data_IF_692707886164
#
_entry.id   IF_692707886164
#
_cell.length_a   1.000
_cell.length_b   1.000
_cell.length_c   1.000
_cell.angle_alpha   90.00
_cell.angle_beta   90.00
_cell.angle_gamma   90.00
#
_symmetry.space_group_name_H-M   'P 1'
#
loop_
_entity.id
_entity.type
_entity.pdbx_description
1 polymer ?
#
# COMPACT_ATOMS: atom_id res chain seq x y z
N UNK A 1 -7.62 -1.30 26.59
CA UNK A 1 -7.39 -0.99 25.17
C UNK A 1 -7.57 0.20 25.17
N UNK A 2 -6.83 1.31 24.36
CA UNK A 2 -6.63 2.26 23.75
C UNK A 2 -6.42 2.54 22.20
N UNK A 3 -7.16 3.32 21.30
CA UNK A 3 -6.97 3.29 20.03
C UNK A 3 -5.84 3.98 19.65
N UNK A 4 -4.79 3.02 19.04
CA UNK A 4 -3.49 3.79 18.04
C UNK A 4 -3.90 4.08 17.31
N UNK A 5 -3.31 5.15 16.63
CA UNK A 5 -3.25 5.65 15.06
C UNK A 5 -2.04 5.98 14.11
N UNK A 6 -1.82 4.92 13.08
CA UNK A 6 -0.72 5.00 12.22
C UNK A 6 -0.74 5.20 10.93
N UNK A 7 0.70 5.10 9.98
CA UNK A 7 0.43 4.62 8.63
C UNK A 7 0.71 3.87 8.75
N UNK A 8 0.05 2.59 7.52
CA UNK A 8 0.82 0.95 6.67
C UNK A 8 0.93 1.18 5.80
N UNK A 9 1.39 2.29 4.96
CA UNK A 9 1.43 2.70 3.60
C UNK A 9 2.41 3.74 3.16
N UNK A 10 4.04 3.60 3.43
CA UNK A 10 4.70 4.83 3.29
C UNK A 10 5.26 4.22 1.97
N UNK A 11 6.37 5.09 1.24
CA UNK A 11 7.22 4.95 0.40
C UNK A 11 8.28 5.97 0.78
N UNK A 12 9.69 5.37 0.60
CA UNK A 12 10.56 6.38 0.99
C UNK A 12 11.72 6.09 0.06
N UNK A 13 12.81 6.92 -0.43
CA UNK A 13 13.75 6.95 -0.73
C UNK A 13 14.00 5.59 -1.59
N UNK A 14 14.22 4.65 -1.17
CA UNK A 14 14.30 3.12 -1.57
C UNK A 14 13.37 2.33 -2.07
N UNK A 15 12.17 2.77 -2.52
CA UNK A 15 11.33 2.71 -3.51
C UNK A 15 11.36 2.79 -4.90
N UNK A 16 11.12 2.11 -5.74
CA UNK A 16 11.39 2.50 -7.22
C UNK A 16 10.85 3.26 -7.80
N UNK A 17 9.91 3.17 -7.22
CA UNK A 17 8.33 4.11 -7.59
C UNK A 17 8.44 5.78 -7.29
N UNK A 18 8.61 5.86 -5.93
CA UNK A 18 9.25 7.18 -4.62
C UNK A 18 10.68 7.73 -5.25
N UNK A 19 11.73 6.95 -5.46
CA UNK A 19 12.89 7.37 -5.57
C UNK A 19 13.03 7.65 -6.82
N UNK A 20 12.78 7.08 -7.53
CA UNK A 20 12.56 7.71 -9.14
C UNK A 20 11.99 8.74 -9.35
N UNK A 21 10.58 9.08 -8.54
CA UNK A 21 10.47 10.43 -9.11
C UNK A 21 10.68 11.18 -8.17
N UNK A 22 12.06 11.02 -7.76
CA UNK A 22 12.80 12.29 -6.88
C UNK A 22 12.97 12.44 -5.17
N UNK A 23 12.44 11.04 -4.73
CA UNK A 23 12.24 11.06 -3.17
C UNK A 23 14.10 10.83 -2.79
N UNK A 24 13.72 11.43 -1.50
CA UNK A 24 15.56 11.13 -1.35
C UNK A 24 14.88 11.43 0.25
N UNK A 25 14.21 11.30 0.95
CA UNK A 25 13.83 11.16 2.42
C UNK A 25 14.51 9.29 2.58
N UNK A 26 15.23 9.02 3.44
CA UNK A 26 14.97 7.61 3.74
C UNK A 26 14.30 6.88 4.60
N UNK A 27 14.43 5.77 4.98
CA UNK A 27 13.57 5.21 6.07
C UNK A 27 13.66 5.84 7.68
N UNK A 28 15.05 6.12 8.09
CA UNK A 28 15.38 6.67 9.08
C UNK A 28 14.53 8.51 9.27
N UNK A 29 14.97 8.75 8.03
CA UNK A 29 14.05 10.02 7.94
C UNK A 29 12.61 10.18 8.59
N UNK A 30 12.14 8.80 7.44
CA UNK A 30 10.09 8.41 7.71
C UNK A 30 10.00 8.47 8.89
N UNK A 31 10.67 7.64 9.56
CA UNK A 31 10.43 7.35 10.59
C UNK A 31 10.94 8.53 12.35
N UNK A 32 11.93 9.38 11.96
CA UNK A 32 11.94 11.15 12.64
C UNK A 32 10.90 11.37 12.52
N UNK A 33 10.40 11.62 11.23
CA UNK A 33 8.86 12.43 11.30
C UNK A 33 7.96 12.03 11.47
N UNK A 34 7.70 10.52 11.61
CA UNK A 34 6.27 9.91 12.11
C UNK A 34 6.22 10.06 13.18
N UNK A 35 7.60 9.86 14.66
CA UNK A 35 7.45 10.31 15.76
C UNK A 35 7.15 11.90 16.03
N UNK A 36 7.12 12.86 14.98
CA UNK A 36 7.44 13.91 15.14
C UNK A 36 8.04 14.94 15.45
N UNK A 37 9.61 14.45 14.94
CA UNK A 37 10.71 15.14 14.59
C UNK A 37 10.35 15.84 13.04
N UNK A 38 11.11 16.88 13.55
CA UNK A 38 11.19 17.66 12.41
C UNK A 38 12.06 17.61 11.49
N UNK A 39 12.12 16.87 10.01
CA UNK A 39 13.04 16.97 8.95
C UNK A 39 12.76 17.73 7.77
N UNK A 40 13.77 17.33 6.95
CA UNK A 40 14.13 18.42 5.70
C UNK A 40 13.57 17.15 4.79
N UNK A 41 12.42 18.33 4.04
CA UNK A 41 11.49 17.84 2.94
C UNK A 41 12.37 17.62 1.38
N UNK A 42 12.00 16.54 0.38
CA UNK A 42 12.26 16.67 -0.36
C UNK A 42 12.75 18.01 -1.74
N UNK A 43 12.23 18.51 -1.33
CA UNK A 43 12.14 20.16 -1.78
C UNK A 43 13.01 21.20 -0.84
N UNK A 44 13.66 21.34 0.40
CA UNK A 44 14.18 21.62 1.07
C UNK A 44 14.05 22.02 2.33
N UNK A 45 12.14 22.17 2.40
CA UNK A 45 11.96 22.59 3.18
C UNK A 45 11.34 22.03 4.90
N UNK A 46 11.78 22.54 5.68
CA UNK A 46 11.42 22.07 7.49
C UNK A 46 9.93 21.57 7.22
N UNK A 47 9.83 20.33 7.57
CA UNK A 47 8.32 20.02 7.86
C UNK A 47 8.21 19.03 9.55
N UNK A 48 6.68 18.98 9.72
CA UNK A 48 7.15 18.29 10.70
C UNK A 48 5.49 17.87 11.01
N UNK A 49 5.06 16.81 12.06
CA UNK A 49 3.35 16.95 12.03
C UNK A 49 2.87 17.28 13.11
N UNK A 50 1.92 17.84 13.21
CA UNK A 50 1.54 18.46 14.14
C UNK A 50 0.88 17.07 15.54
N UNK A 51 0.83 15.87 14.99
CA UNK A 51 0.38 14.94 15.90
C UNK A 51 1.18 13.94 15.71
N UNK A 52 2.41 13.50 16.17
CA UNK A 52 3.10 12.35 16.03
C UNK A 52 2.34 10.63 15.55
N UNK A 53 2.70 9.67 14.97
CA UNK A 53 1.92 8.82 15.09
C UNK A 53 2.42 7.91 16.45
N UNK A 54 1.37 6.79 16.33
CA UNK A 54 1.56 6.16 17.48
C UNK A 54 2.36 4.40 16.83
N UNK A 55 1.58 4.26 15.78
CA UNK A 55 2.49 3.19 15.15
C UNK A 55 2.69 3.76 13.74
N UNK A 56 3.94 3.05 13.03
CA UNK A 56 4.28 2.92 11.51
C UNK A 56 4.88 1.99 10.68
N UNK A 57 4.71 2.03 9.61
CA UNK A 57 4.81 1.44 8.35
C UNK A 57 5.89 1.55 7.30
N UNK A 58 6.67 1.30 7.18
CA UNK A 58 7.48 1.63 5.72
C UNK A 58 7.35 0.34 5.04
N UNK A 59 6.27 0.56 3.81
CA UNK A 59 6.35 -0.11 2.92
C UNK A 59 6.96 -0.31 1.23
N UNK A 60 7.77 0.12 1.16
CA UNK A 60 8.86 0.28 -0.19
C UNK A 60 8.80 -1.06 -0.88
N UNK A 61 8.56 -1.05 -2.16
CA UNK A 61 7.62 -2.14 -2.89
C UNK A 61 9.00 -3.58 -3.01
N UNK A 62 8.70 -4.49 -3.03
CA UNK A 62 9.80 -5.58 -3.44
C UNK A 62 10.13 -5.99 -4.78
N UNK A 63 8.90 -5.38 -5.54
CA UNK A 63 9.42 -5.59 -7.39
C UNK A 63 10.59 -4.80 -7.11
N UNK A 64 11.76 -5.38 -8.08
CA UNK A 64 12.92 -4.46 -7.90
C UNK A 64 13.55 -3.82 -6.80
N UNK A 65 13.22 -4.39 -5.53
CA UNK A 65 14.04 -4.12 -4.35
C UNK A 65 15.31 -3.44 -5.33
N UNK A 66 16.03 -2.41 -4.10
CA UNK A 66 17.36 -1.75 -4.75
C UNK A 66 17.84 -1.43 -5.80
N UNK A 67 16.77 -1.82 -7.06
CA UNK A 67 17.70 -1.46 -8.48
C UNK A 67 17.33 0.14 -8.49
N UNK A 68 16.53 0.74 -8.11
CA UNK A 68 16.09 2.43 -8.33
C UNK A 68 18.18 2.96 -7.78
N UNK A 69 18.53 2.14 -5.99
CA UNK A 69 19.45 3.11 -6.21
C UNK A 69 20.70 2.79 -6.43
N UNK A 70 20.84 1.63 -7.50
CA UNK A 70 21.73 1.22 -7.99
C UNK A 70 21.52 1.55 -9.58
N UNK A 71 20.79 2.44 -9.84
CA UNK A 71 20.46 3.04 -11.23
C UNK A 71 20.94 4.50 -10.80
N UNK A 72 20.34 5.23 -9.51
CA UNK A 72 20.61 6.54 -9.30
C UNK A 72 22.27 6.85 -9.13
N UNK A 73 23.00 5.82 -8.59
CA UNK A 73 24.39 5.47 -8.26
C UNK A 73 25.01 5.29 -9.66
N UNK A 74 24.52 4.88 -10.87
CA UNK A 74 25.51 4.68 -11.74
C UNK A 74 26.44 3.10 -11.65
N UNK A 75 25.73 1.69 -10.95
CA UNK A 75 26.41 0.84 -10.18
C UNK A 75 26.79 0.31 -12.14
N UNK A 76 27.86 -0.40 -12.03
CA UNK A 76 28.77 -1.27 -13.20
C UNK A 76 27.79 -1.90 -13.63
N UNK A 77 26.85 -3.06 -13.50
CA UNK A 77 25.94 -3.33 -13.71
C UNK A 77 24.71 -3.06 -14.35
N UNK A 78 24.54 -1.62 -13.58
CA UNK A 78 23.29 -0.97 -14.43
C UNK A 78 24.04 -0.24 -15.61
N UNK A 79 25.08 0.25 -15.72
CA UNK A 79 26.12 0.89 -16.57
C UNK A 79 26.55 -0.35 -17.98
N UNK A 80 26.71 -1.18 -17.30
CA UNK A 80 26.89 -2.22 -18.91
C UNK A 80 25.59 -2.69 -20.07
N UNK A 81 24.19 -2.45 -19.00
CA UNK A 81 23.15 -2.38 -19.59
C UNK A 81 22.65 -1.05 -20.50
N UNK A 82 22.11 -1.29 -21.79
CA UNK A 82 22.17 0.07 -22.42
C UNK A 82 20.69 0.54 -21.45
N UNK A 83 19.39 -0.18 -21.23
CA UNK A 83 18.82 0.54 -20.44
C UNK A 83 18.38 0.84 -19.31
N UNK A 84 19.43 0.38 -18.77
CA UNK A 84 19.87 0.79 -17.14
C UNK A 84 20.62 2.10 -17.26
N UNK A 85 21.82 2.14 -18.19
CA UNK A 85 22.24 3.94 -18.63
C UNK A 85 21.54 5.05 -19.16
N UNK A 86 20.64 4.37 -19.97
CA UNK A 86 19.58 5.53 -20.52
C UNK A 86 18.30 5.82 -19.17
N UNK A 87 18.23 4.90 -18.18
CA UNK A 87 17.51 5.12 -16.80
C UNK A 87 18.81 6.39 -16.26
N UNK A 88 19.87 5.77 -15.80
CA UNK A 88 20.83 6.74 -15.05
C UNK A 88 21.17 7.82 -15.87
N UNK A 89 21.24 7.77 -17.05
CA UNK A 89 21.24 9.13 -17.16
C UNK A 89 20.37 10.60 -17.66
N UNK A 90 19.01 9.59 -17.04
CA UNK A 90 18.30 10.75 -17.23
C UNK A 90 17.67 11.10 -16.03
N UNK A 91 17.81 10.46 -14.97
CA UNK A 91 18.02 10.56 -13.40
C UNK A 91 18.73 11.51 -12.83
N UNK A 92 19.91 11.76 -13.74
CA UNK A 92 21.22 12.34 -13.70
C UNK A 92 20.51 13.64 -13.57
N UNK A 93 20.16 13.64 -15.38
CA UNK A 93 19.74 15.30 -15.80
C UNK A 93 18.64 16.01 -14.77
N UNK A 94 17.55 15.11 -14.20
CA UNK A 94 16.73 15.49 -13.54
C UNK A 94 15.42 15.91 -14.12
N UNK A 95 14.48 16.71 -13.48
CA UNK A 95 13.56 17.61 -14.22
C UNK A 95 12.54 16.94 -14.94
N UNK A 96 12.17 17.05 -16.01
CA UNK A 96 11.52 16.35 -17.27
C UNK A 96 11.76 15.14 -17.32
N UNK A 97 13.68 15.31 -17.72
CA UNK A 97 13.42 13.55 -18.21
C UNK A 97 13.89 12.50 -17.26
N UNK A 98 14.11 12.58 -15.78
CA UNK A 98 13.95 11.95 -14.83
C UNK A 98 12.35 11.57 -14.17
N UNK A 99 11.45 12.39 -14.65
CA UNK A 99 10.18 11.90 -14.57
C UNK A 99 9.76 11.66 -15.47
N UNK A 100 9.93 11.72 -17.16
CA UNK A 100 9.49 10.24 -18.32
C UNK A 100 10.17 8.96 -17.94
N UNK A 101 11.85 8.73 -17.67
CA UNK A 101 12.32 8.28 -16.96
C UNK A 101 11.37 6.82 -16.12
N UNK A 102 10.97 7.70 -15.09
CA UNK A 102 10.08 7.23 -14.11
C UNK A 102 8.96 6.71 -14.46
N UNK A 103 7.55 7.20 -15.07
CA UNK A 103 6.95 6.41 -15.70
C UNK A 103 7.29 5.78 -16.76
N UNK A 104 8.04 5.45 -17.67
CA UNK A 104 8.41 4.66 -18.49
C UNK A 104 9.12 3.06 -18.10
N UNK A 105 9.57 3.65 -16.62
CA UNK A 105 9.70 2.42 -15.80
C UNK A 105 8.81 1.73 -15.34
N UNK A 106 7.95 2.45 -14.84
CA UNK A 106 6.97 2.15 -14.72
C UNK A 106 5.60 1.10 -15.35
N UNK A 107 6.22 1.70 -16.27
CA UNK A 107 5.25 1.47 -17.64
C UNK A 107 5.81 0.53 -18.21
N UNK A 108 7.31 -0.13 -18.36
CA UNK A 108 7.97 -1.28 -18.60
C UNK A 108 7.58 -2.56 -17.56
N UNK A 109 7.73 -1.79 -16.08
CA UNK A 109 7.26 -2.99 -15.23
C UNK A 109 5.94 -3.28 -15.62
N UNK A 110 4.90 -2.68 -15.29
CA UNK A 110 3.44 -3.12 -15.51
C UNK A 110 3.56 -3.96 -16.87
N UNK A 111 4.36 -3.59 -18.27
CA UNK A 111 3.80 -4.49 -19.02
C UNK A 111 5.03 -5.91 -19.27
N UNK A 112 5.77 -5.89 -18.01
CA UNK A 112 6.94 -7.17 -18.11
C UNK A 112 7.56 -7.24 -19.82
N UNK A 113 7.93 -5.37 -19.29
CA UNK A 113 9.17 -5.68 -20.84
C UNK A 113 10.73 -4.85 -20.49
N UNK A 114 10.46 -4.75 -19.09
CA UNK A 114 12.25 -4.72 -18.10
C UNK A 114 13.07 -5.17 -18.45
N UNK A 115 14.21 -5.18 -19.06
CA UNK A 115 15.59 -5.97 -19.17
C UNK A 115 15.98 -6.51 -17.85
N UNK A 116 16.28 -7.77 -17.60
CA UNK A 116 16.67 -8.58 -16.61
C UNK A 116 18.00 -7.65 -15.61
N UNK A 117 18.28 -7.24 -16.07
CA UNK A 117 19.60 -6.18 -15.56
C UNK A 117 18.72 -5.39 -14.56
N UNK A 118 17.86 -4.60 -14.52
CA UNK A 118 16.88 -4.04 -13.98
C UNK A 118 15.05 -4.55 -13.21
N UNK A 119 15.13 -5.82 -13.44
CA UNK A 119 14.38 -6.41 -12.49
C UNK A 119 15.22 -7.39 -11.45
N UNK A 120 15.44 -6.87 -10.13
CA UNK A 120 15.66 -7.37 -8.91
C UNK A 120 15.15 -8.19 -8.41
N UNK A 121 15.31 -9.54 -8.36
CA UNK A 121 14.77 -10.60 -7.40
C UNK A 121 15.42 -10.67 -6.14
N UNK A 122 14.90 -11.83 -5.48
CA UNK A 122 15.18 -12.23 -3.91
C UNK A 122 16.04 -13.33 -4.57
N UNK A 123 17.55 -13.37 -3.88
CA UNK A 123 18.81 -13.67 -4.18
C UNK A 123 19.75 -12.88 -4.79
N UNK A 124 19.25 -11.51 -5.33
CA UNK A 124 20.42 -10.68 -5.80
C UNK A 124 21.01 -10.00 -4.19
N UNK A 125 22.01 -9.97 -4.68
CA UNK A 125 23.06 -9.05 -3.09
C UNK A 125 22.18 -7.84 -2.89
N UNK A 126 21.75 -6.96 -3.47
CA UNK A 126 21.47 -5.44 -3.27
C UNK A 126 20.15 -5.56 -2.97
N UNK A 127 19.47 -6.62 -3.17
CA UNK A 127 17.78 -6.63 -2.77
C UNK A 127 17.84 -7.19 -1.22
N UNK A 128 18.62 -8.35 -1.09
CA UNK A 128 18.95 -8.64 0.61
C UNK A 128 19.58 -7.63 1.60
N UNK A 129 20.29 -6.64 0.77
CA UNK A 129 20.88 -6.12 1.66
C UNK A 129 20.20 -4.64 1.79
N UNK A 130 19.08 -4.35 1.18
CA UNK A 130 18.21 -3.69 1.29
C UNK A 130 16.97 -3.73 2.12
N UNK A 131 16.53 -5.37 1.91
CA UNK A 131 15.76 -5.41 3.02
C UNK A 131 16.33 -5.54 4.12
N UNK A 132 17.86 -5.78 4.28
CA UNK A 132 18.15 -6.04 6.07
C UNK A 132 18.37 -4.08 6.58
N UNK A 133 18.39 -3.77 5.34
CA UNK A 133 18.42 -1.70 5.74
C UNK A 133 17.06 -1.44 6.38
N UNK A 134 15.57 -1.91 5.64
CA UNK A 134 14.49 -1.71 5.55
C UNK A 134 14.58 -2.22 7.31
N UNK A 135 14.81 -3.25 7.59
CA UNK A 135 14.92 -4.46 8.95
C UNK A 135 15.12 -3.44 9.72
N UNK A 136 16.29 -2.86 9.54
CA UNK A 136 17.34 -2.56 10.70
C UNK A 136 16.56 -1.32 11.31
N UNK A 137 16.01 -0.24 9.90
CA UNK A 137 15.55 1.01 10.21
C UNK A 137 14.46 0.53 11.33
N UNK A 138 13.40 -0.43 10.95
CA UNK A 138 12.11 -0.48 11.99
C UNK A 138 12.52 -0.83 13.02
N UNK A 139 13.61 -1.65 12.96
CA UNK A 139 14.03 -1.94 14.92
C UNK A 139 15.03 -0.94 15.38
N UNK A 140 15.28 -0.13 14.37
CA UNK A 140 16.42 0.54 15.43
C UNK A 140 15.44 2.11 16.03
N UNK A 141 13.83 2.11 15.48
CA UNK A 141 12.98 3.12 15.77
C UNK A 141 12.26 2.27 17.00
N UNK A 142 11.80 1.22 16.58
CA UNK A 142 11.07 0.56 17.49
C UNK A 142 10.84 0.53 19.17
N UNK A 143 10.20 1.31 19.54
CA UNK A 143 10.05 1.61 20.71
C UNK A 143 8.60 1.64 21.44
N UNK A 144 8.27 0.22 21.86
CA UNK A 144 6.85 -0.75 22.34
C UNK A 144 6.73 0.63 23.59
N UNK A 145 5.10 0.80 23.61
CA UNK A 145 4.84 1.65 24.63
C UNK A 145 4.82 2.84 24.23
N UNK A 146 5.38 3.60 23.07
CA UNK A 146 6.11 4.89 22.87
C UNK A 146 5.53 5.09 21.33
N UNK A 147 6.25 4.29 20.36
CA UNK A 147 6.25 4.34 18.96
C UNK A 147 6.37 2.98 18.58
N UNK A 148 5.70 2.25 18.45
CA UNK A 148 5.90 1.02 17.21
C UNK A 148 5.66 0.77 16.10
N UNK A 149 6.86 0.31 14.88
CA UNK A 149 7.41 -0.25 13.52
C UNK A 149 7.20 -1.56 13.75
N UNK A 150 6.87 -1.57 11.99
CA UNK A 150 6.86 -2.73 11.41
C UNK A 150 7.51 -2.79 10.41
N UNK A 151 8.24 -4.60 10.71
CA UNK A 151 8.60 -4.80 9.50
C UNK A 151 8.11 -5.19 8.42
N UNK A 152 7.86 -4.57 7.06
CA UNK A 152 6.71 -5.05 6.23
C UNK A 152 7.50 -4.23 4.45
N UNK A 153 6.85 -4.76 3.87
CA UNK A 153 7.35 -4.39 2.49
C UNK A 153 5.98 -3.95 1.32
N UNK A 154 5.47 -3.57 0.25
CA UNK A 154 4.54 -3.86 -0.63
C UNK A 154 4.43 -4.58 -1.89
N UNK A 155 4.14 -5.74 -2.06
CA UNK A 155 3.59 -6.85 -3.22
C UNK A 155 2.85 -5.99 -4.16
N UNK A 156 3.41 -5.97 -5.30
CA UNK A 156 3.38 -4.82 -6.57
C UNK A 156 2.47 -5.62 -7.82
N UNK A 157 1.50 -6.61 -7.32
CA UNK A 157 0.53 -7.30 -8.24
C UNK A 157 0.26 -6.34 -9.38
N UNK A 158 0.63 -6.30 -10.73
CA UNK A 158 -0.32 -5.39 -11.62
C UNK A 158 0.09 -6.20 -12.87
N UNK A 159 -1.68 -6.64 -12.85
CA UNK A 159 -2.50 -7.31 -13.98
C UNK A 159 -2.63 -6.54 -15.24
N UNK A 160 -1.62 -6.34 -16.22
CA UNK A 160 -1.76 -5.39 -17.45
C UNK A 160 -2.30 -4.05 -16.80
N UNK A 161 -1.92 -3.30 -15.92
CA UNK A 161 -2.05 -2.11 -15.28
C UNK A 161 -3.16 -2.38 -14.44
N UNK A 162 -4.15 -3.66 -13.91
CA UNK A 162 -5.08 -3.78 -12.87
C UNK A 162 -4.46 -4.02 -11.57
N UNK A 163 -4.73 -3.21 -10.80
CA UNK A 163 -3.85 -2.93 -9.38
C UNK A 163 -4.12 -3.85 -8.32
N UNK A 164 -3.46 -4.80 -8.14
CA UNK A 164 -3.55 -5.84 -7.02
C UNK A 164 -2.60 -6.36 -6.06
N UNK A 165 -2.19 -4.50 -5.35
CA UNK A 165 -0.75 -4.47 -4.32
C UNK A 165 -1.68 -4.69 -3.22
N UNK A 166 -0.76 -5.01 -2.51
CA UNK A 166 -0.99 -5.77 -1.11
C UNK A 166 0.12 -5.28 -0.34
N UNK A 167 0.12 -4.68 1.10
CA UNK A 167 1.20 -4.38 2.13
C UNK A 167 1.02 -5.91 3.34
N UNK A 168 2.69 -6.18 2.58
CA UNK A 168 2.98 -7.18 3.49
C UNK A 168 3.51 -7.18 5.12
N UNK A 169 2.42 -7.59 6.01
CA UNK A 169 3.02 -6.95 6.91
C UNK A 169 3.20 -8.44 8.68
N UNK A 170 4.56 -8.20 9.00
CA UNK A 170 5.23 -9.29 10.11
C UNK A 170 4.99 -8.62 11.25
N UNK A 171 4.06 -9.69 12.15
CA UNK A 171 3.96 -9.50 13.62
C UNK A 171 5.28 -9.52 14.57
N UNK A 172 6.36 -9.68 13.56
CA UNK A 172 8.23 -11.00 14.12
C UNK A 172 9.15 -9.51 14.21
N UNK A 173 10.20 -9.95 14.50
CA UNK A 173 11.06 -9.23 15.24
C UNK A 173 12.13 -9.62 14.15
N UNK A 174 13.18 -9.36 13.77
CA UNK A 174 14.22 -8.83 12.91
C UNK A 174 14.76 -10.52 12.94
N UNK A 175 14.75 -11.57 13.72
CA UNK A 175 14.97 -12.87 14.18
C UNK A 175 14.21 -13.88 13.09
N UNK A 176 13.02 -13.64 12.50
CA UNK A 176 11.92 -14.34 12.12
C UNK A 176 11.87 -13.56 10.59
N UNK A 177 11.80 -12.38 10.77
CA UNK A 177 11.37 -11.87 9.08
C UNK A 177 12.81 -11.14 8.94
N UNK A 178 13.80 -11.33 9.31
CA UNK A 178 15.05 -11.15 8.20
C UNK A 178 15.69 -13.03 7.74
N UNK A 179 14.74 -14.07 7.76
CA UNK A 179 14.71 -15.53 7.31
C UNK A 179 14.39 -15.60 6.02
N UNK A 180 13.53 -14.44 5.58
CA UNK A 180 13.13 -14.73 4.01
C UNK A 180 13.51 -13.37 3.48
N UNK A 181 13.51 -13.11 2.13
CA UNK A 181 13.38 -11.93 1.21
C UNK A 181 12.08 -12.16 1.05
N UNK A 182 11.48 -10.62 0.81
CA UNK A 182 10.09 -10.31 0.55
C UNK A 182 10.03 -11.08 -0.87
N UNK A 183 8.68 -11.71 -1.34
CA UNK A 183 8.14 -12.07 -2.53
C UNK A 183 7.54 -11.02 -3.48
N UNK A 184 8.31 -11.20 -4.67
CA UNK A 184 7.86 -10.77 -6.02
C UNK A 184 6.94 -11.06 -7.13
N UNK A 185 6.62 -10.32 -7.71
CA UNK A 185 5.82 -10.54 -9.11
C UNK A 185 5.94 -11.14 -10.35
N UNK A 186 6.96 -11.15 -10.23
CA UNK A 186 7.56 -11.55 -11.37
C UNK A 186 8.38 -12.74 -11.33
N UNK A 187 8.10 -14.12 -12.50
CA UNK A 187 8.83 -14.72 -11.86
C UNK A 187 10.34 -14.55 -12.54
N UNK A 188 11.47 -15.27 -12.35
CA UNK A 188 10.93 -17.19 -11.98
C UNK A 188 10.58 -17.08 -10.19
N UNK A 189 11.25 -16.20 -9.43
CA UNK A 189 11.10 -15.89 -8.13
C UNK A 189 10.04 -15.12 -7.22
N UNK A 190 8.78 -14.31 -8.69
CA UNK A 190 7.58 -13.96 -7.87
C UNK A 190 6.53 -14.29 -8.91
N UNK A 191 4.93 -14.22 -8.40
CA UNK A 191 4.09 -14.27 -9.11
C UNK A 191 2.85 -12.99 -9.11
N UNK A 192 2.25 -12.53 -9.84
CA UNK A 192 1.11 -11.60 -9.92
C UNK A 192 -0.03 -12.55 -8.75
N UNK A 193 -0.34 -14.02 -8.82
CA UNK A 193 -1.56 -14.03 -8.14
C UNK A 193 -1.28 -14.51 -6.88
N UNK A 194 -2.25 -13.64 -6.12
CA UNK A 194 -2.53 -13.62 -4.78
C UNK A 194 -2.40 -14.93 -3.86
N UNK A 195 -3.00 -15.82 -4.71
CA UNK A 195 -2.98 -17.31 -3.58
C UNK A 195 -1.32 -17.95 -3.63
N UNK A 196 -0.34 -17.73 -4.63
CA UNK A 196 1.23 -17.86 -4.02
C UNK A 196 1.85 -16.91 -3.53
N UNK A 197 1.32 -15.69 -2.96
CA UNK A 197 1.74 -14.83 -2.15
C UNK A 197 1.29 -15.49 -0.86
N UNK A 198 -0.22 -15.74 -0.48
CA UNK A 198 -0.51 -16.54 0.37
C UNK A 198 -0.20 -17.78 1.12
N UNK A 199 0.50 -18.57 -0.32
CA UNK A 199 1.18 -20.14 -0.18
C UNK A 199 2.82 -19.33 0.23
N UNK A 200 3.11 -18.47 -0.09
CA UNK A 200 4.32 -17.66 0.60
C UNK A 200 4.64 -17.52 1.91
N UNK A 201 3.60 -16.53 2.18
CA UNK A 201 2.86 -16.27 3.55
C UNK A 201 3.06 -17.71 4.06
N UNK A 202 2.43 -18.30 4.24
CA UNK A 202 2.24 -19.69 4.83
C UNK A 202 3.81 -20.51 4.55
N UNK A 203 4.63 -20.40 4.35
CA UNK A 203 6.12 -21.06 4.28
C UNK A 203 6.54 -19.75 4.98
N UNK A 204 6.46 -19.15 5.33
CA UNK A 204 7.20 -17.79 6.52
C UNK A 204 6.52 -18.56 7.58
N UNK A 205 5.36 -18.80 7.93
CA UNK A 205 4.62 -19.20 9.31
C UNK A 205 5.39 -20.18 9.87
N UNK A 206 5.20 -21.67 8.44
CA UNK A 206 5.88 -22.90 8.90
C UNK A 206 7.76 -22.84 9.22
N UNK A 207 8.34 -21.98 8.15
CA UNK A 207 9.41 -21.73 8.60
C UNK A 207 10.35 -20.93 9.93
N UNK A 208 9.62 -20.26 10.01
CA UNK A 208 9.91 -19.62 11.12
C UNK A 208 9.11 -19.86 12.75
N UNK A 209 7.84 -19.98 12.54
CA UNK A 209 6.93 -20.02 13.35
C UNK A 209 6.21 -18.51 13.78
N UNK A 210 6.19 -17.35 13.25
CA UNK A 210 6.40 -16.45 12.49
C UNK A 210 4.24 -16.12 12.62
N UNK A 211 4.08 -15.33 12.58
CA UNK A 211 2.65 -14.78 12.31
C UNK A 211 3.10 -13.31 10.93
N UNK A 212 2.20 -13.44 9.62
CA UNK A 212 2.09 -12.57 8.65
C UNK A 212 0.98 -12.16 8.23
N UNK A 213 0.82 -10.75 7.73
CA UNK A 213 -0.63 -11.02 6.84
C UNK A 213 -0.71 -9.65 5.79
N UNK A 214 -1.61 -9.50 4.77
CA UNK A 214 -1.08 -8.97 3.73
C UNK A 214 -2.78 -7.99 3.82
N UNK A 215 -2.60 -6.70 3.42
CA UNK A 215 -3.35 -5.55 3.41
C UNK A 215 -3.61 -5.18 1.77
N UNK A 216 -4.87 -5.63 1.38
CA UNK A 216 -4.96 -5.35 -0.71
C UNK A 216 -5.47 -3.71 -0.42
N UNK A 217 -5.22 -3.11 -1.07
CA UNK A 217 -5.21 -1.49 -0.71
C UNK A 217 -6.03 -1.06 -2.63
N UNK A 218 -6.41 0.40 -2.67
CA UNK A 218 -6.83 0.37 -3.87
C UNK A 218 -7.51 -0.11 -5.25
N UNK A 219 -8.65 -0.86 -4.53
CA UNK A 219 -9.44 -1.90 -5.40
C UNK A 219 -9.99 -0.63 -6.40
N UNK A 220 -9.91 0.69 -6.29
CA UNK A 220 -10.76 1.67 -7.76
C UNK A 220 -9.32 1.86 -8.49
N UNK A 221 -8.07 0.89 -8.82
CA UNK A 221 -7.95 1.10 -9.63
C UNK A 221 -7.67 -0.50 -10.42
N UNK A 222 -8.25 -1.56 -10.14
CA UNK A 222 -8.36 -2.75 -9.93
C UNK A 222 -8.94 -3.54 -11.72
N UNK A 223 -10.07 -2.12 -12.11
CA UNK A 223 -10.71 -2.26 -13.21
C UNK A 223 -11.77 -3.44 -12.79
N UNK A 224 -11.69 -4.07 -11.64
CA UNK A 224 -13.31 -4.71 -11.21
C UNK A 224 -12.63 -6.17 -10.58
N UNK A 225 -11.14 -6.15 -10.98
CA UNK A 225 -10.01 -7.36 -10.45
C UNK A 225 -9.98 -7.73 -8.68
N UNK A 226 -10.35 -6.69 -8.15
CA UNK A 226 -9.59 -6.89 -7.00
C UNK A 226 -11.17 -7.45 -5.69
N UNK A 227 -12.21 -7.22 -6.40
CA UNK A 227 -13.71 -7.78 -5.66
C UNK A 227 -14.35 -8.87 -6.57
N UNK A 228 -13.72 -9.20 -7.85
CA UNK A 228 -14.22 -10.39 -8.63
C UNK A 228 -15.27 -11.16 -7.78
N UNK A 229 -16.04 -11.69 -8.75
CA UNK A 229 -16.63 -13.22 -8.35
C UNK A 229 -15.97 -14.12 -9.19
N UNK A 230 -15.14 -14.28 -9.68
CA UNK A 230 -14.61 -14.74 -10.12
C UNK A 230 -12.87 -14.68 -10.02
N UNK A 231 -12.39 -16.04 -10.00
CA UNK A 231 -10.70 -16.45 -10.33
C UNK A 231 -10.04 -15.82 -11.33
N UNK A 232 -9.90 -14.37 -11.94
CA UNK A 232 -9.22 -14.14 -12.73
C UNK A 232 -7.74 -15.08 -13.24
N UNK A 233 -7.41 -15.56 -12.17
CA UNK A 233 -5.95 -15.98 -12.26
C UNK A 233 -5.96 -17.61 -13.07
N UNK A 234 -7.27 -18.45 -12.58
CA UNK A 234 -7.92 -19.49 -13.22
C UNK A 234 -8.79 -19.71 -14.30
N UNK A 235 -8.54 -18.95 -15.36
CA UNK A 235 -9.51 -18.56 -16.61
C UNK A 235 -10.83 -18.48 -16.02
N UNK A 236 -11.22 -17.19 -15.19
CA UNK A 236 -12.45 -17.17 -14.89
C UNK A 236 -12.70 -18.15 -13.93
N UNK A 237 -12.22 -18.89 -13.45
CA UNK A 237 -13.10 -20.14 -12.65
C UNK A 237 -14.01 -18.99 -11.55
N UNK A 238 -15.37 -19.98 -11.08
CA UNK A 238 -15.93 -19.86 -9.92
C UNK A 238 -14.98 -19.77 -8.85
N UNK A 239 -15.02 -18.87 -8.18
CA UNK A 239 -14.19 -19.07 -6.64
C UNK A 239 -14.68 -20.17 -5.79
N UNK A 240 -13.48 -21.20 -4.92
CA UNK A 240 -14.57 -21.88 -4.56
C UNK A 240 -14.25 -21.95 -2.81
N UNK A 241 -14.30 -22.94 -2.06
CA UNK A 241 -14.29 -23.06 -0.84
C UNK A 241 -12.94 -22.18 -0.03
N UNK A 242 -11.65 -23.27 -0.76
CA UNK A 242 -10.34 -22.86 -0.22
C UNK A 242 -9.81 -21.85 -0.15
N UNK A 243 -10.06 -21.31 -1.67
CA UNK A 243 -9.91 -19.64 -1.94
C UNK A 243 -10.63 -18.76 -0.92
N UNK A 244 -11.88 -19.02 -0.54
CA UNK A 244 -12.67 -17.69 0.21
C UNK A 244 -11.63 -18.14 1.51
N UNK A 245 -11.34 -19.14 1.91
CA UNK A 245 -10.57 -19.41 3.23
C UNK A 245 -9.20 -19.03 3.80
N UNK A 246 -9.03 -18.83 2.56
CA UNK A 246 -7.13 -18.10 2.03
C UNK A 246 -7.40 -16.53 2.35
N UNK A 247 -8.15 -16.34 1.12
CA UNK A 247 -8.40 -14.88 1.92
C UNK A 247 -8.83 -14.58 3.17
N UNK A 248 -9.84 -14.93 3.73
CA UNK A 248 -10.14 -14.85 5.18
C UNK A 248 -9.26 -15.13 6.07
N UNK A 249 -7.85 -15.67 5.96
CA UNK A 249 -6.55 -16.08 6.46
C UNK A 249 -5.96 -14.95 6.53
N UNK A 250 -5.80 -14.45 5.54
CA UNK A 250 -4.36 -13.62 4.96
C UNK A 250 -4.97 -12.10 4.83
N UNK A 251 -5.90 -12.25 4.57
CA UNK A 251 -6.31 -10.48 4.05
C UNK A 251 -7.55 -10.12 5.10
N UNK A 252 -7.24 -9.83 6.11
CA UNK A 252 -8.54 -9.63 7.22
C UNK A 252 -8.45 -8.28 7.11
N UNK A 253 -8.26 -7.11 6.84
CA UNK A 253 -8.25 -5.63 6.72
C UNK A 253 -8.47 -5.25 5.07
N UNK A 254 -8.78 -4.24 4.95
CA UNK A 254 -8.50 -3.72 3.27
C UNK A 254 -8.25 -1.84 3.39
N UNK A 255 -7.27 -1.51 3.12
CA UNK A 255 -7.17 -0.24 2.95
C UNK A 255 -8.46 0.71 1.94
N UNK A 256 -9.08 1.38 2.62
CA UNK A 256 -10.53 1.72 2.05
C UNK A 256 -10.28 3.45 1.35
N UNK A 257 -9.14 3.79 1.86
CA UNK A 257 -9.15 4.92 1.54
C UNK A 257 -7.53 5.63 1.11
N UNK A 258 -6.95 5.98 0.49
CA UNK A 258 -5.11 6.68 0.25
C UNK A 258 -5.76 7.88 -0.72
N UNK A 259 -4.38 8.34 -0.93
CA UNK A 259 -4.18 9.58 -1.82
C UNK A 259 -4.84 9.64 -3.30
N UNK A 260 -4.92 8.23 -3.83
CA UNK A 260 -5.50 7.99 -5.18
C UNK A 260 -7.27 7.81 -4.66
N UNK A 261 -7.58 8.57 -3.58
CA UNK A 261 -9.21 8.63 -3.68
C UNK A 261 -9.61 7.45 -2.73
N UNK A 262 -10.99 7.71 -2.47
CA UNK A 262 -11.67 6.89 -1.73
C UNK A 262 -12.43 5.67 -2.30
N UNK A 263 -12.73 4.70 -1.43
CA UNK A 263 -12.75 3.11 -2.18
C UNK A 263 -13.87 2.85 -1.65
N UNK A 264 -14.11 3.32 -0.53
CA UNK A 264 -15.31 2.93 -0.03
C UNK A 264 -16.70 2.92 -0.68
N UNK A 265 -17.08 3.66 -1.63
CA UNK A 265 -18.35 3.78 -2.32
C UNK A 265 -18.03 4.43 -3.57
N UNK A 266 -18.86 4.21 -4.86
CA UNK A 266 -19.17 4.49 -5.78
C UNK A 266 -20.88 5.71 -5.91
N UNK A 267 -21.02 6.84 -6.61
CA UNK A 267 -22.55 7.33 -7.16
C UNK A 267 -23.07 6.29 -7.80
N UNK A 268 -22.75 5.83 -8.87
CA UNK A 268 -23.44 4.29 -9.44
C UNK A 268 -23.67 3.45 -8.09
N UNK A 269 -23.22 3.07 -6.89
CA UNK A 269 -23.29 1.95 -6.24
C UNK A 269 -24.19 2.36 -5.14
N UNK A 270 -24.02 3.33 -4.75
CA UNK A 270 -24.89 4.17 -3.79
C UNK A 270 -25.70 5.43 -4.09
N UNK A 271 -26.81 5.15 -4.55
CA UNK A 271 -27.30 6.12 -5.83
C UNK A 271 -28.19 6.96 -4.88
N UNK A 272 -28.36 6.92 -3.57
CA UNK A 272 -29.85 7.35 -2.52
C UNK A 272 -28.87 7.77 -1.20
N UNK A 273 -27.33 7.59 -1.39
CA UNK A 273 -26.55 8.21 -0.68
C UNK A 273 -25.96 9.82 -1.14
N UNK A 274 -25.72 10.70 -0.45
CA UNK A 274 -25.53 12.09 -0.41
C UNK A 274 -24.05 12.05 -0.45
N UNK A 275 -23.32 11.24 0.49
CA UNK A 275 -21.96 10.74 0.73
C UNK A 275 -21.12 10.11 -0.41
N UNK A 276 -22.02 9.51 -1.07
CA UNK A 276 -20.85 8.59 -2.09
C UNK A 276 -20.16 9.49 -3.14
N UNK A 277 -20.30 10.37 -3.40
CA UNK A 277 -19.12 11.26 -4.04
C UNK A 277 -18.30 12.01 -3.60
N UNK A 278 -17.42 11.57 -2.51
CA UNK A 278 -16.51 12.12 -1.78
C UNK A 278 -15.11 11.44 -2.22
N UNK A 279 -14.09 12.40 -2.63
CA UNK A 279 -12.48 12.04 -3.27
C UNK A 279 -12.43 11.05 -4.65
N UNK A 280 -13.83 10.73 -5.33
CA UNK A 280 -13.39 9.53 -5.93
C UNK A 280 -12.50 9.80 -6.95
N UNK A 281 -11.89 8.19 -7.43
CA UNK A 281 -10.58 8.03 -8.49
C UNK A 281 -10.70 6.84 -9.26
N UNK A 282 -11.92 7.30 -10.40
CA UNK A 282 -12.29 6.50 -11.19
C UNK A 282 -12.33 6.23 -12.44
N UNK A 283 -11.40 6.74 -13.06
CA UNK A 283 -11.27 7.16 -14.45
C UNK A 283 -10.44 6.35 -15.38
N UNK A 284 -9.55 5.11 -14.48
CA UNK A 284 -8.83 3.64 -15.50
C UNK A 284 -8.30 2.47 -14.06
N UNK A 285 -7.44 2.32 -14.49
CA UNK A 285 -6.21 1.64 -14.18
C UNK A 285 -5.25 2.23 -13.03
N UNK A 286 -4.33 1.50 -12.62
CA UNK A 286 -3.60 2.11 -11.96
C UNK A 286 -2.07 2.50 -12.91
N UNK A 287 -1.63 2.68 -14.38
CA UNK A 287 -1.01 3.19 -15.55
C UNK A 287 -1.87 3.77 -16.17
N UNK A 288 -3.04 3.96 -16.03
CA UNK A 288 -4.22 4.98 -17.10
C UNK A 288 -3.95 3.91 -18.47
N UNK A 289 -3.48 2.99 -18.73
CA UNK A 289 -3.96 1.63 -20.08
C UNK A 289 -5.17 1.70 -20.15
N UNK A 290 -6.10 1.20 -19.40
CA UNK A 290 -7.73 0.59 -19.07
C UNK A 290 -8.53 2.11 -18.89
N UNK A 291 -9.35 2.63 -19.59
CA UNK A 291 -10.13 3.36 -19.06
C UNK A 291 -11.33 2.57 -18.42
N UNK A 292 -12.10 3.47 -17.15
CA UNK A 292 -12.65 2.80 -16.67
C UNK A 292 -14.46 2.58 -17.26
N UNK A 293 -15.30 1.55 -17.00
CA UNK A 293 -16.53 1.27 -16.94
C UNK A 293 -17.29 0.89 -16.23
N UNK A 294 -18.81 1.03 -16.46
CA UNK A 294 -19.30 1.45 -14.98
C UNK A 294 -19.88 -0.52 -14.76
N UNK A 295 -19.42 -1.58 -15.20
CA UNK A 295 -19.44 -2.73 -14.98
C UNK A 295 -18.12 -3.59 -13.99
N UNK A 296 -17.16 -2.53 -14.11
CA UNK A 296 -15.76 -2.97 -13.47
C UNK A 296 -16.27 -2.62 -12.04
N UNK A 297 -16.89 -1.05 -11.55
CA UNK A 297 -17.00 -0.81 -10.65
C UNK A 297 -17.18 -1.41 -9.19
N UNK A 298 -18.74 -2.41 -9.42
CA UNK A 298 -19.01 -3.13 -8.13
C UNK A 298 -17.57 -3.75 -7.98
N UNK A 299 -16.54 -4.31 -8.73
CA UNK A 299 -15.28 -5.11 -8.09
C UNK A 299 -14.45 -4.50 -7.65
N UNK A 300 -14.76 -2.96 -7.44
CA UNK A 300 -13.99 -2.43 -6.75
C UNK A 300 -13.79 -1.63 -5.55
N UNK A 301 -15.13 -1.19 -5.18
CA UNK A 301 -15.61 -0.19 -3.95
C UNK A 301 -15.68 -1.69 -2.96
N UNK A 302 -15.38 -1.03 -1.66
CA UNK A 302 -16.11 -1.95 0.02
C UNK A 302 -16.61 -2.23 -0.23
N UNK A 303 -18.09 -1.32 -0.56
CA UNK A 303 -19.76 -1.68 0.21
C UNK A 303 -20.04 -2.76 -0.57
N UNK A 304 -19.83 -2.44 -2.44
CA UNK A 304 -20.04 -3.87 -3.20
C UNK A 304 -19.39 -5.19 -2.54
N UNK A 305 -18.07 -4.65 -2.27
CA UNK A 305 -17.08 -6.20 -2.03
C UNK A 305 -17.77 -6.62 -0.74
N UNK A 306 -18.46 -5.74 0.25
CA UNK A 306 -19.15 -6.69 1.70
C UNK A 306 -20.57 -7.25 1.25
N UNK A 307 -21.46 -6.58 -0.12
CA UNK A 307 -22.43 -7.23 -0.59
C UNK A 307 -22.02 -8.53 -1.27
N UNK A 308 -21.42 -8.54 -2.24
CA UNK A 308 -20.29 -9.69 -2.53
C UNK A 308 -20.28 -10.54 -2.00
N UNK A 309 -19.55 -10.34 -0.60
CA UNK A 309 -19.04 -11.29 -0.05
C UNK A 309 -20.41 -12.07 0.74
N UNK A 310 -21.27 -11.27 1.04
CA UNK A 310 -22.47 -12.68 1.09
C UNK A 310 -23.06 -13.13 0.09
N UNK A 311 -23.37 -12.99 -1.11
CA UNK A 311 -23.76 -14.10 -1.91
C UNK A 311 -22.21 -15.12 -1.98
N UNK A 312 -20.62 -14.53 -2.20
CA UNK A 312 -20.26 -15.83 -1.99
C UNK A 312 -20.21 -16.40 -0.69
N UNK A 313 -20.55 -16.13 0.14
CA UNK A 313 -21.00 -16.59 1.70
C UNK A 313 -21.93 -17.67 1.63
N UNK A 314 -23.17 -17.41 1.41
CA UNK A 314 -24.29 -18.25 0.58
C UNK A 314 -23.82 -19.60 -0.38
N UNK A 315 -23.23 -19.08 -1.07
CA UNK A 315 -22.37 -20.45 -2.15
C UNK A 315 -21.33 -21.16 -1.45
N UNK A 316 -20.53 -20.86 -0.91
CA UNK A 316 -19.29 -21.43 -0.21
C UNK A 316 -18.69 -21.79 1.01
N UNK A 317 -20.20 -21.53 1.76
CA UNK A 317 -20.20 -21.15 3.43
C UNK A 317 -19.41 -20.27 4.24
N UNK A 318 -18.51 -19.44 3.28
CA UNK A 318 -17.39 -19.03 3.45
C UNK A 318 -17.14 -17.68 2.98
N UNK A 319 -17.45 -16.34 3.61
CA UNK A 319 -17.56 -15.13 3.16
C UNK A 319 -15.34 -14.59 2.83
N UNK A 320 -15.28 -14.52 1.47
CA UNK A 320 -13.63 -14.06 1.40
C UNK A 320 -13.75 -12.13 1.59
N UNK A 321 -14.53 -11.85 1.31
CA UNK A 321 -14.62 -10.21 1.23
C UNK A 321 -15.35 -9.61 2.90
N UNK A 322 -14.94 -10.51 3.90
CA UNK A 322 -15.24 -9.71 5.37
C UNK A 322 -14.17 -9.45 5.52
N UNK A 323 -13.73 -7.96 5.65
CA UNK A 323 -12.22 -7.18 6.08
C UNK A 323 -12.94 -6.76 7.16
N UNK A 324 -11.75 -5.93 7.91
CA UNK A 324 -11.70 -4.40 8.82
C UNK A 324 -11.40 -3.30 7.45
N UNK A 325 -11.72 -2.47 7.75
CA UNK A 325 -11.37 -1.39 6.96
C UNK A 325 -10.10 -0.17 7.95
N UNK A 326 -9.05 -0.09 6.97
CA UNK A 326 -8.22 0.99 7.34
C UNK A 326 -7.77 2.25 6.56
N UNK A 327 -7.62 3.54 6.65
CA UNK A 327 -7.02 4.23 5.89
C UNK A 327 -5.15 3.98 5.67
N UNK A 328 -4.49 4.57 5.37
CA UNK A 328 -3.10 4.64 4.81
C UNK A 328 -2.87 5.75 3.68
N UNK A 329 -1.90 6.27 3.93
CA UNK A 329 -1.16 7.34 2.81
C UNK A 329 -0.78 6.74 1.50
N UNK A 330 -0.15 5.66 1.42
CA UNK A 330 0.32 5.46 0.36
C UNK A 330 1.42 7.19 -0.10
N UNK A 331 2.08 7.26 0.56
CA UNK A 331 2.90 8.44 0.19
C UNK A 331 4.34 8.10 -0.58
N UNK A 332 4.42 8.76 -1.68
CA UNK A 332 5.90 8.75 -2.58
C UNK A 332 7.00 9.70 -1.65
N UNK A 333 6.65 10.77 -0.67
CA UNK A 333 7.56 11.71 -0.89
C UNK A 333 8.56 11.16 0.62
N UNK A 334 8.00 9.97 1.66
CA UNK A 334 8.64 9.47 2.73
C UNK A 334 7.85 10.44 3.76
N UNK A 335 7.00 11.13 3.49
CA UNK A 335 6.18 12.03 4.34
C UNK A 335 4.82 11.62 4.59
N UNK A 336 4.11 10.85 5.69
CA UNK A 336 2.76 10.62 5.86
C UNK A 336 2.05 12.27 6.61
N UNK A 337 1.52 12.93 5.33
CA UNK A 337 1.30 13.90 5.63
C UNK A 337 -0.40 14.03 5.78
N UNK A 338 -1.28 13.19 6.04
CA UNK A 338 -2.95 13.72 5.80
C UNK A 338 -3.18 14.32 6.49
N UNK A 339 -2.59 15.60 6.74
CA UNK A 339 -3.84 17.18 7.13
C UNK A 339 -3.45 17.99 6.17
N UNK A 340 -4.54 18.83 5.44
CA UNK A 340 -4.69 19.51 4.34
C UNK A 340 -3.40 20.95 4.90
N UNK A 341 -3.92 21.28 5.99
CA UNK A 341 -3.03 22.49 6.29
C UNK A 341 -1.15 22.32 6.16
N UNK A 342 -1.16 20.77 6.30
CA UNK A 342 0.52 20.34 5.95
C UNK A 342 0.56 19.19 4.76
N UNK A 343 -0.49 19.28 4.29
CA UNK A 343 -0.20 18.38 2.91
C UNK A 343 0.78 18.40 1.88
N UNK A 344 1.81 17.60 1.86
CA UNK A 344 2.84 17.45 0.71
C UNK A 344 2.63 17.20 -0.66
N UNK A 345 1.66 16.14 -0.76
CA UNK A 345 1.21 15.86 -2.06
C UNK A 345 2.01 14.47 -2.29
N UNK A 346 1.82 13.48 -2.84
CA UNK A 346 2.03 12.10 -3.12
C UNK A 346 3.37 11.90 -3.58
N UNK A 347 3.88 13.14 -4.39
CA UNK A 347 5.38 12.73 -5.05
C UNK A 347 6.07 14.35 -4.82
N UNK A 348 7.37 14.21 -4.81
CA UNK A 348 7.79 15.51 -4.40
C UNK A 348 7.59 16.66 -5.27
N UNK A 349 7.61 16.18 -6.06
CA UNK A 349 7.00 17.54 -7.17
C UNK A 349 6.00 17.98 -6.82
N UNK A 350 4.98 17.50 -6.19
CA UNK A 350 3.81 17.96 -5.60
C UNK A 350 3.80 18.76 -4.25
N UNK A 351 4.89 18.81 -3.88
CA UNK A 351 5.04 19.32 -2.65
C UNK A 351 5.60 20.68 -2.67
N UNK A 352 5.27 21.64 -1.27
CA UNK A 352 4.49 23.38 -1.39
C UNK A 352 5.41 23.66 -2.24
N UNK A 353 4.62 24.82 -3.30
CA UNK A 353 5.00 25.47 -4.60
C UNK A 353 3.99 26.33 -4.89
N UNK A 354 4.23 27.37 -5.44
CA UNK A 354 3.01 28.03 -6.05
C UNK A 354 2.91 27.10 -7.26
N UNK A 355 3.15 26.66 -7.98
CA UNK A 355 2.96 25.96 -9.36
C UNK A 355 2.15 24.01 -9.41
N UNK A 356 3.06 24.15 -7.34
CA UNK A 356 2.07 22.10 -6.91
C UNK A 356 0.63 21.93 -7.91
N UNK A 357 -0.09 22.88 -7.73
CA UNK A 357 -1.45 21.94 -7.79
C UNK A 357 -1.60 21.95 -9.70
N UNK A 358 -0.39 22.77 -10.85
CA UNK A 358 -0.65 22.62 -11.89
C UNK A 358 0.45 21.54 -12.58
N UNK A 359 0.84 21.07 -12.05
CA UNK A 359 1.94 19.66 -12.01
C UNK A 359 0.54 18.35 -12.78
N UNK A 360 1.19 18.23 -13.35
CA UNK A 360 0.53 17.33 -14.75
C UNK A 360 1.12 15.66 -13.62
N UNK A 361 0.02 14.68 -12.80
CA UNK A 361 0.63 13.81 -12.23
C UNK A 361 0.30 12.31 -12.94
N UNK A 362 -0.60 12.47 -13.80
CA UNK A 362 -0.63 11.33 -14.44
C UNK A 362 -1.29 11.79 -15.79
N UNK A 363 -0.65 11.10 -16.98
CA UNK A 363 -1.19 11.25 -18.56
C UNK A 363 -1.11 9.89 -19.30
N UNK A 364 -2.02 9.26 -19.59
CA UNK A 364 -1.87 7.90 -20.39
C UNK A 364 -2.83 8.90 -22.25
N UNK A 365 -1.71 9.11 -22.85
CA UNK A 365 -2.28 9.48 -24.75
C UNK A 365 -2.95 8.70 -25.25
N UNK A 366 -3.03 7.46 -25.26
CA UNK A 366 -3.87 6.44 -25.91
C UNK A 366 -5.17 6.48 -25.64
N UNK A 367 -5.43 6.27 -24.00
CA UNK A 367 -6.81 6.62 -23.65
C UNK A 367 -7.13 7.82 -23.26
N UNK A 368 -6.51 8.97 -23.28
CA UNK A 368 -6.82 10.52 -23.09
C UNK A 368 -6.81 10.70 -21.41
N UNK A 369 -6.76 9.71 -20.89
CA UNK A 369 -6.78 10.14 -18.93
C UNK A 369 -5.40 10.93 -18.92
N UNK A 370 -5.94 12.11 -18.03
CA UNK A 370 -4.95 13.10 -18.05
C UNK A 370 -5.27 13.92 -16.66
N UNK A 371 -4.71 14.07 -15.37
CA UNK A 371 -4.95 14.52 -14.43
C UNK A 371 -3.58 14.96 -13.92
N UNK A 372 -4.04 16.12 -13.01
CA UNK A 372 -3.14 17.18 -12.37
C UNK A 372 -3.01 16.63 -10.54
N UNK A 373 -2.02 17.39 -9.93
CA UNK A 373 -1.60 17.25 -8.57
C UNK A 373 -2.61 17.56 -7.72
N UNK A 374 -3.52 18.50 -8.09
CA UNK A 374 -4.66 19.02 -6.84
C UNK A 374 -6.03 17.87 -6.78
N UNK A 375 -5.73 16.91 -7.85
CA UNK A 375 -6.59 15.43 -7.26
C UNK A 375 -6.21 14.55 -6.62
N UNK A 376 -5.11 14.80 -5.92
CA UNK A 376 -4.84 13.26 -5.06
C UNK A 376 -5.51 13.98 -3.56
N UNK A 377 -6.06 12.78 -2.91
CA UNK A 377 -6.85 13.44 -1.88
C UNK A 377 -5.26 13.87 -0.41
N UNK A 378 -5.85 14.69 0.52
CA UNK A 378 -4.98 13.49 1.79
C UNK A 378 -5.20 12.58 2.88
N UNK A 379 -6.21 11.99 2.05
CA UNK A 379 -5.87 10.47 2.39
C UNK A 379 -6.64 9.89 3.93
N UNK A 380 -6.08 9.13 4.71
CA UNK A 380 -6.69 8.72 5.91
C UNK A 380 -4.73 7.97 6.31
N UNK A 381 -5.79 7.44 7.70
CA UNK A 381 -5.00 6.86 8.39
C UNK A 381 -5.49 5.46 9.14
N UNK A 382 -5.15 4.83 9.40
CA UNK A 382 -5.47 2.94 10.16
C UNK A 382 -5.85 3.51 11.88
N UNK A 383 -6.68 4.04 12.10
CA UNK A 383 -6.90 3.87 13.81
C UNK A 383 -7.18 1.99 14.17
N UNK A 384 -6.57 1.25 15.35
CA UNK A 384 -6.21 0.32 16.15
C UNK A 384 -6.61 0.33 17.15
N UNK A 385 -8.11 -0.68 17.61
CA UNK A 385 -8.16 -0.84 19.02
C UNK A 385 -6.95 -2.14 19.68
N UNK A 386 -6.09 -1.86 20.27
CA UNK A 386 -5.46 -2.95 21.16
C UNK A 386 -5.15 -2.63 22.52
N UNK A 387 -4.52 -3.92 22.75
CA UNK A 387 -4.34 -3.75 24.69
C UNK A 387 -3.21 -3.09 24.98
N UNK A 388 -2.42 -2.64 24.13
CA UNK A 388 -0.94 -1.78 24.04
C UNK A 388 -0.51 -1.15 22.96
N UNK A 389 0.60 -0.36 22.78
CA UNK A 389 1.24 0.28 22.00
C UNK A 389 2.46 -0.92 21.80
N UNK A 390 2.37 -2.20 20.86
CA UNK A 390 3.64 -2.92 20.80
C UNK A 390 3.34 -3.86 19.40
N UNK A 391 3.56 -4.36 18.92
CA UNK A 391 3.67 -4.98 17.64
C UNK A 391 2.55 -6.30 17.42
N UNK A 392 3.33 -6.96 18.44
CA UNK A 392 2.08 -8.27 18.57
C UNK A 392 0.58 -7.16 19.11
N UNK A 393 0.45 -6.27 20.07
CA UNK A 393 -0.74 -6.32 20.43
C UNK A 393 -1.62 -5.30 19.02
N UNK A 394 -1.00 -4.58 18.49
CA UNK A 394 -1.36 -3.70 17.18
C UNK A 394 -1.68 -5.05 16.05
N UNK A 395 -0.97 -5.84 15.55
CA UNK A 395 -1.50 -6.96 15.34
C UNK A 395 -2.25 -7.79 15.16
N UNK A 396 -2.10 -7.93 16.34
CA UNK A 396 -3.82 -8.91 16.92
C UNK A 396 -4.52 -8.28 17.18
N UNK A 397 -4.60 -6.88 16.86
CA UNK A 397 -6.25 -6.37 16.92
C UNK A 397 -6.31 -6.13 15.65
N UNK A 398 -5.50 -5.86 14.33
CA UNK A 398 -5.48 -5.94 13.33
C UNK A 398 -6.28 -7.70 12.54
N UNK A 399 -5.70 -8.84 13.25
CA UNK A 399 -6.45 -9.64 12.93
C UNK A 399 -7.73 -9.95 13.59
N UNK A 400 -8.22 -9.67 14.58
CA UNK A 400 -9.40 -9.27 14.80
C UNK A 400 -10.45 -8.61 14.36
N UNK A 401 -9.51 -7.53 13.77
CA UNK A 401 -10.97 -6.63 12.86
C UNK A 401 -10.95 -5.60 13.57
N UNK A 402 -10.56 -5.25 14.94
CA UNK A 402 -10.92 -3.98 15.97
C UNK A 402 -10.46 -2.56 15.32
N UNK A 403 -10.16 -2.25 13.67
CA UNK A 403 -10.02 -1.12 13.01
C UNK A 403 -11.10 -0.37 12.65
N UNK A 404 -10.50 1.07 12.50
CA UNK A 404 -11.45 1.41 11.08
C UNK A 404 -10.45 2.17 10.65
N UNK A 405 -10.90 3.07 9.30
CA UNK A 405 -10.53 4.27 8.69
C UNK A 405 -10.48 5.55 9.20
N UNK A 406 -9.61 6.50 9.08
CA UNK A 406 -10.23 7.82 9.49
C UNK A 406 -9.37 8.60 8.25
N UNK A 407 -10.38 9.52 7.96
CA UNK A 407 -9.36 10.82 7.27
C UNK A 407 -9.69 12.03 8.23
N UNK A 408 -8.59 13.10 7.65
CA UNK A 408 -8.63 14.10 8.79
C UNK A 408 -8.09 13.67 10.10
N UNK A 409 -9.62 14.34 11.28
CA UNK A 409 -9.23 13.93 12.77
C UNK A 409 -8.88 12.55 12.98
N UNK A 410 -8.09 12.01 13.96
CA UNK A 410 -7.69 11.32 14.61
C UNK A 410 -8.70 11.00 15.64
N UNK A 411 -10.16 10.96 15.53
CA UNK A 411 -10.85 10.85 16.59
C UNK A 411 -11.06 9.17 16.97
N UNK A 412 -11.47 9.73 18.61
CA UNK A 412 -11.29 7.95 19.16
C UNK A 412 -12.75 7.61 18.83
N UNK A 413 -13.44 6.44 18.58
CA UNK A 413 -14.82 5.87 18.06
C UNK A 413 -14.30 4.47 18.78
N UNK A 414 -15.47 4.25 19.31
CA UNK A 414 -15.71 2.68 19.57
C UNK A 414 -17.56 2.84 19.72
N UNK A 415 -17.95 1.68 18.27
CA UNK A 415 -18.99 1.05 18.24
C UNK A 415 -19.03 -0.43 18.42
N UNK A 416 -20.33 -0.64 18.69
CA UNK A 416 -21.00 -2.17 19.58
C UNK A 416 -22.00 -2.36 18.22
N UNK A 417 -22.38 -3.20 17.28
CA UNK A 417 -23.56 -3.68 16.68
C UNK A 417 -23.13 -4.87 16.29
N UNK A 418 -24.37 -5.61 15.57
CA UNK A 418 -24.29 -7.29 15.44
C UNK A 418 -25.80 -7.62 15.88
N UNK A 419 -26.33 -8.87 15.44
CA UNK A 419 -27.55 -9.25 15.11
C UNK A 419 -27.67 -10.08 16.81
N UNK A 420 -26.09 -10.26 17.42
CA UNK A 420 -26.36 -11.01 18.67
C UNK A 420 -26.04 -9.96 19.98
N UNK A 421 -25.81 -8.87 18.72
CA UNK A 421 -25.65 -7.44 20.61
C UNK A 421 -26.72 -7.30 21.53
N UNK A 422 -25.98 -7.35 22.48
CA UNK A 422 -26.70 -7.18 23.78
C UNK A 422 -25.96 -6.02 24.97
N UNK A 423 -26.99 -5.41 25.62
CA UNK A 423 -26.31 -4.33 26.33
C UNK A 423 -25.10 -4.76 27.44
N UNK A 424 -24.81 -6.00 27.65
CA UNK A 424 -23.65 -6.78 28.08
C UNK A 424 -22.27 -5.93 26.97
N UNK A 425 -22.31 -6.26 26.18
CA UNK A 425 -21.39 -5.89 24.88
C UNK A 425 -20.88 -4.26 25.00
N UNK A 426 -21.59 -3.71 25.82
CA UNK A 426 -21.44 -2.51 25.96
C UNK A 426 -20.30 -2.36 27.30
N UNK A 427 -20.04 -3.28 28.57
CA UNK A 427 -19.35 -3.07 28.96
C UNK A 427 -18.20 -4.19 29.02
N UNK A 428 -17.97 -4.87 27.50
CA UNK A 428 -16.78 -5.75 27.91
C UNK A 428 -15.48 -4.38 27.05
N UNK A 429 -14.33 -5.14 27.54
CA UNK A 429 -13.20 -4.40 27.43
C UNK A 429 -12.60 -4.38 25.79
N UNK A 430 -13.08 -5.66 24.87
CA UNK A 430 -12.67 -5.91 23.53
C UNK A 430 -14.14 -5.94 22.70
N UNK A 431 -13.66 -5.59 21.34
CA UNK A 431 -14.83 -5.22 21.01
C UNK A 431 -15.45 -6.76 20.07
N UNK A 432 -15.38 -7.75 20.35
CA UNK A 432 -15.27 -9.22 20.10
C UNK A 432 -14.62 -9.81 19.43
#
# INVERSE_FOLDING_TARGET
MDVYFGDTHVHTGLSADAGGAGTRLMPRDSYRFARGEQVTSNTGQPVRLARPYDFFMITDHSDGMGVITDILEGAPNIMADPEGRKFHEAFVAGGKQAMEATRELIRQFSQGELSPALNYQPGNPNFGRIWEQLIDAAEEFNQPGDFTTFIAFEWTSLVRGNNLHRNVIFRDGPEKAGQVEPYTTTPPKGSPDPQDLWAWMQAYEDKTGGRVTAIPHNGNLSNGMMFALQDDFANGARYDRDYAQARQKWERLYEVTQLKGDGETHPLLSNEDEFADYESWDWGNLDGSQAKTPDMLPGEYARSALQRGLVLQQELGVNPFKFGMIGGTDTHTGLSTVNDANFFGKFPREEPSPERALVMAGENKQTGIAYKGWRYSSAGVAAVWATANTREAIFDAMQRRETYATTGPRMRVRFFGGWDFSPQDLRHRDLG
#
